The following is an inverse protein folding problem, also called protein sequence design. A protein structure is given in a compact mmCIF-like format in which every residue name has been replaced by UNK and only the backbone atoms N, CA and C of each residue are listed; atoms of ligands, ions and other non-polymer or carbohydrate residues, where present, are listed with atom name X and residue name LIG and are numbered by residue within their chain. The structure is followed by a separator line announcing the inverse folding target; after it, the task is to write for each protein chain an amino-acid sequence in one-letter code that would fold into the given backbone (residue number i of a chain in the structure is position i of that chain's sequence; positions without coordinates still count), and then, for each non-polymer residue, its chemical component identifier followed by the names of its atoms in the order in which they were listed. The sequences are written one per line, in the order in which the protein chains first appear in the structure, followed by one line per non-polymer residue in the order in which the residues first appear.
data_IF_282747112668
#
_entry.id   IF_282747112668
#
_cell.length_a   1.000
_cell.length_b   1.000
_cell.length_c   1.000
_cell.angle_alpha   90.00
_cell.angle_beta   90.00
_cell.angle_gamma   90.00
#
_symmetry.space_group_name_H-M   'P 1'
#
loop_
_entity.id
_entity.type
_entity.pdbx_description
1 polymer ?
#
# COMPACT_ATOMS: atom_id res chain seq x y z
N UNK A 1 0.18 3.65 -14.07
CA UNK A 1 1.48 2.96 -13.94
C UNK A 1 2.66 4.20 -13.72
N UNK A 2 3.90 4.14 -12.89
CA UNK A 2 4.97 5.12 -12.22
C UNK A 2 6.19 4.55 -13.54
N UNK A 3 7.01 5.22 -13.77
CA UNK A 3 8.33 5.06 -14.26
C UNK A 3 9.85 4.99 -13.26
N UNK A 4 8.65 4.62 -12.01
CA UNK A 4 9.92 4.38 -10.66
C UNK A 4 9.70 3.17 -10.30
N UNK A 5 10.54 2.48 -9.37
CA UNK A 5 10.96 1.49 -8.53
C UNK A 5 9.96 1.96 -7.36
N UNK A 6 9.09 1.18 -6.78
CA UNK A 6 8.15 1.16 -5.80
C UNK A 6 8.50 0.13 -4.73
N UNK A 7 8.56 0.53 -3.82
CA UNK A 7 9.37 -0.50 -2.62
C UNK A 7 7.71 -0.46 -1.43
N UNK A 8 7.30 -1.85 -1.58
CA UNK A 8 6.21 -1.46 -0.16
C UNK A 8 6.29 -1.91 0.76
N UNK A 9 6.36 -1.75 1.87
CA UNK A 9 7.13 -2.51 3.23
C UNK A 9 6.40 -3.00 3.94
N UNK A 10 4.66 -2.44 3.91
CA UNK A 10 3.60 -3.24 4.92
C UNK A 10 2.38 -2.65 4.21
N UNK A 11 1.16 -3.90 4.57
CA UNK A 11 0.10 -3.82 4.61
C UNK A 11 -0.80 -3.90 5.34
N UNK A 12 -1.46 -2.76 5.67
CA UNK A 12 -2.86 -3.23 7.00
C UNK A 12 -3.60 -3.69 6.29
N UNK A 13 -5.13 -3.44 7.09
CA UNK A 13 -6.55 -3.24 6.81
C UNK A 13 -7.34 -2.38 7.35
N UNK A 14 -6.91 -1.36 7.65
CA UNK A 14 -6.92 -0.05 8.20
C UNK A 14 -6.04 0.63 8.68
N UNK A 15 -6.19 2.04 8.72
CA UNK A 15 -5.00 2.95 8.97
C UNK A 15 -4.59 2.97 10.33
N UNK A 16 -3.12 2.93 10.64
CA UNK A 16 -2.85 2.97 12.51
C UNK A 16 -3.26 1.62 13.26
N UNK A 17 -2.93 0.53 12.44
CA UNK A 17 -3.15 -0.57 13.29
C UNK A 17 -1.73 -1.52 12.74
N UNK A 18 -1.42 -2.40 13.41
CA UNK A 18 -0.62 -3.41 12.88
C UNK A 18 -0.68 -3.91 11.51
N UNK A 19 0.37 -3.84 10.59
CA UNK A 19 0.32 -4.79 9.24
C UNK A 19 -0.17 -6.31 9.64
N UNK A 20 -0.22 -6.52 8.21
CA UNK A 20 -0.77 -8.21 7.83
C UNK A 20 0.31 -8.96 8.41
N UNK A 21 0.16 -9.93 9.43
CA UNK A 21 1.42 -10.75 9.74
C UNK A 21 1.81 -11.44 8.82
N UNK A 22 3.07 -11.94 8.56
CA UNK A 22 3.73 -12.78 7.63
C UNK A 22 3.87 -11.65 6.07
N UNK A 23 3.96 -10.13 6.13
CA UNK A 23 4.15 -9.23 5.22
C UNK A 23 5.58 -9.49 4.95
N UNK A 24 6.42 -9.85 3.48
CA UNK A 24 7.54 -9.45 3.31
C UNK A 24 7.63 -8.45 2.42
N UNK A 25 8.29 -7.59 2.42
CA UNK A 25 8.83 -5.79 1.53
C UNK A 25 9.04 -6.79 0.46
N UNK A 26 8.27 -5.77 -0.63
CA UNK A 26 8.71 -6.49 -2.02
C UNK A 26 8.94 -5.05 -2.61
N UNK A 27 9.52 -5.14 -3.89
CA UNK A 27 9.75 -3.89 -4.82
C UNK A 27 9.08 -4.28 -6.32
N UNK A 28 8.60 -3.50 -6.60
CA UNK A 28 7.57 -3.47 -7.70
C UNK A 28 8.35 -2.78 -9.43
N UNK A 29 8.47 -3.31 -10.21
CA UNK A 29 9.32 -2.99 -11.11
C UNK A 29 8.57 -1.55 -11.93
N UNK A 30 9.31 -0.60 -12.35
CA UNK A 30 8.49 0.30 -13.27
C UNK A 30 7.27 -0.08 -14.35
N UNK A 31 6.31 0.35 -14.43
CA UNK A 31 4.78 0.21 -15.80
C UNK A 31 4.64 -1.02 -15.02
N UNK A 32 5.10 -2.06 -14.32
CA UNK A 32 4.83 -3.47 -13.46
C UNK A 32 4.03 -3.33 -12.60
N UNK A 33 4.23 -5.11 -11.97
CA UNK A 33 2.90 -5.42 -11.18
C UNK A 33 3.07 -6.43 -10.62
N UNK A 34 3.47 -6.48 -9.04
CA UNK A 34 3.96 -7.87 -8.11
C UNK A 34 2.96 -7.99 -7.31
N UNK A 35 2.44 -9.07 -6.98
CA UNK A 35 1.59 -9.85 -6.16
C UNK A 35 1.38 -9.31 -4.91
N UNK A 36 0.87 -8.88 -3.71
CA UNK A 36 0.86 -8.74 -2.64
C UNK A 36 1.65 -10.17 -1.65
N UNK A 37 2.39 -10.29 -0.71
CA UNK A 37 3.09 -11.55 0.05
C UNK A 37 1.78 -12.08 0.87
N UNK A 38 0.79 -11.39 0.99
CA UNK A 38 -0.55 -11.64 1.81
C UNK A 38 -1.43 -11.77 0.49
N UNK A 39 -2.66 -12.64 1.70
CA UNK A 39 -4.09 -12.89 0.90
C UNK A 39 -4.47 -11.16 1.38
N UNK A 40 -5.33 -11.60 -0.24
CA UNK A 40 -6.74 -10.12 0.04
C UNK A 40 -7.56 -10.16 1.45
N UNK A 41 -7.83 -11.68 2.15
CA UNK A 41 -8.21 -11.13 2.98
C UNK A 41 -8.09 -10.64 4.37
N UNK A 42 -6.22 -10.88 4.42
CA UNK A 42 -5.75 -10.46 5.64
C UNK A 42 -5.89 -8.93 5.16
N UNK A 43 -5.76 -8.07 4.18
CA UNK A 43 -5.72 -6.59 4.20
C UNK A 43 -7.18 -6.13 3.85
N UNK A 44 -8.07 -6.88 3.55
CA UNK A 44 -9.57 -6.38 3.44
C UNK A 44 -10.06 -5.22 2.16
N UNK A 45 -11.04 -4.87 2.80
CA UNK A 45 -11.08 -3.93 1.45
C UNK A 45 -11.22 -2.41 1.70
N UNK A 46 -10.49 -2.20 2.63
CA UNK A 46 -9.83 -1.38 2.92
C UNK A 46 -8.90 -0.70 2.89
N UNK A 47 -7.59 -1.51 2.35
CA UNK A 47 -6.63 -1.49 2.58
C UNK A 47 -5.23 -0.31 2.54
N UNK A 48 -4.43 -0.61 3.61
CA UNK A 48 -3.53 0.78 3.76
C UNK A 48 -2.08 0.07 3.24
N UNK A 49 -1.39 0.56 2.39
CA UNK A 49 -0.34 0.04 1.96
C UNK A 49 1.18 0.98 2.62
N UNK A 50 2.19 0.43 3.02
CA UNK A 50 3.13 1.76 3.08
C UNK A 50 4.74 1.15 2.53
N UNK A 51 4.83 2.50 1.54
CA UNK A 51 6.17 2.65 0.90
C UNK A 51 7.15 3.35 1.65
N UNK A 52 8.26 3.32 0.65
CA UNK A 52 9.00 3.95 1.10
C UNK A 52 9.82 5.04 0.15
N UNK A 53 10.11 6.42 0.57
CA UNK A 53 10.18 7.21 -0.42
C UNK A 53 11.35 7.26 -1.07
N UNK A 54 11.98 8.62 -1.34
CA UNK A 54 13.25 8.53 -1.76
C UNK A 54 14.04 9.20 -0.56
N UNK A 55 13.63 9.98 0.87
CA UNK A 55 14.07 10.70 2.06
C UNK A 55 13.95 9.59 2.65
N UNK A 56 13.96 8.10 2.62
CA UNK A 56 13.77 7.01 3.36
C UNK A 56 12.22 7.12 4.37
N UNK A 57 11.46 7.96 3.93
CA UNK A 57 9.89 8.25 4.95
C UNK A 57 9.53 6.86 4.46
N UNK A 58 8.09 6.69 5.34
CA UNK A 58 7.46 5.61 5.11
C UNK A 58 5.93 6.09 5.64
N UNK A 59 5.78 6.83 4.29
CA UNK A 59 4.32 7.02 3.99
C UNK A 59 2.86 5.96 4.38
N UNK A 60 1.98 6.41 4.38
CA UNK A 60 0.63 5.12 4.10
C UNK A 60 -0.29 5.84 3.04
N UNK A 61 -0.79 4.90 1.96
CA UNK A 61 -1.57 4.72 1.38
C UNK A 61 -2.47 4.45 1.80
N UNK A 62 -3.65 5.19 1.53
CA UNK A 62 -5.10 4.41 1.80
C UNK A 62 -5.89 3.46 0.63
N UNK A 63 -6.37 2.80 0.45
CA UNK A 63 -6.91 2.18 -0.70
C UNK A 63 -8.90 2.02 -0.31
N UNK A 64 -9.29 1.78 -1.62
CA UNK A 64 -10.65 1.31 -0.92
C UNK A 64 -10.92 0.15 -2.49
N UNK A 65 -11.47 -0.74 -2.19
CA UNK A 65 -11.82 -1.63 -2.65
C UNK A 65 -12.86 -1.95 -3.36
N UNK A 66 -13.50 -2.34 -4.38
CA UNK A 66 -14.58 -2.77 -5.10
C UNK A 66 -14.60 -3.96 -5.94
N UNK A 67 -14.77 -5.11 -5.45
CA UNK A 67 -14.32 -6.36 -6.01
C UNK A 67 -13.02 -6.86 -5.84
N UNK A 68 -12.44 -7.13 -7.17
CA UNK A 68 -11.23 -7.37 -6.71
C UNK A 68 -10.42 -5.86 -7.76
N UNK A 69 -10.74 -5.05 -7.28
CA UNK A 69 -10.38 -3.59 -8.06
C UNK A 69 -10.05 -3.03 -6.81
N UNK A 70 -9.05 -2.01 -6.28
CA UNK A 70 -8.74 -1.25 -5.12
C UNK A 70 -8.03 0.04 -5.75
N UNK A 71 -8.50 1.13 -5.46
CA UNK A 71 -8.08 2.43 -5.65
C UNK A 71 -7.50 3.37 -4.75
N UNK A 72 -6.86 4.62 -4.87
CA UNK A 72 -5.81 5.08 -4.02
C UNK A 72 -7.18 5.95 -3.55
N UNK A 73 -7.32 6.59 -2.01
CA UNK A 73 -8.26 7.57 -1.18
C UNK A 73 -7.31 8.57 -1.56
N UNK A 74 -7.89 10.11 -1.96
CA UNK A 74 -6.63 10.99 -1.91
C UNK A 74 -6.71 11.10 -0.47
N UNK A 75 -5.17 11.34 0.17
CA UNK A 75 -5.51 11.84 1.59
C UNK A 75 -6.00 13.25 1.10
N UNK A 76 -7.08 13.61 1.98
CA UNK A 76 -7.67 15.00 2.44
C UNK A 76 -6.05 15.91 2.65
N UNK A 77 -5.69 17.10 2.04
CA UNK A 77 -5.03 17.54 2.83
C UNK A 77 -5.15 18.62 3.79
N UNK A 78 -4.96 18.39 5.12
CA UNK A 78 -5.44 19.34 6.42
C UNK A 78 -4.73 20.50 6.21
N UNK A 79 -5.01 21.30 5.68
CA UNK A 79 -4.55 23.10 5.58
C UNK A 79 -4.02 23.09 6.95
N UNK A 80 -1.93 23.12 6.82
CA UNK A 80 -1.74 23.19 8.29
C UNK A 80 -1.74 25.06 8.42
#
# INVERSE_FOLDING_TARGET
PTPYYVTIVDAANRKGVEGAKGFEPFMVPPKGSTPLTVSAGSVGNSPVLTYINDYGGRPPLSFNCSGSACTVVPEKKTAE
#
